data_IF_116882174283
#
_entry.id   IF_116882174283
#
_cell.length_a   1.000
_cell.length_b   1.000
_cell.length_c   1.000
_cell.angle_alpha   90.00
_cell.angle_beta   90.00
_cell.angle_gamma   90.00
#
_symmetry.space_group_name_H-M   'P 1'
#
loop_
_entity.id
_entity.type
_entity.pdbx_description
1 polymer ?
#
# COMPACT_ATOMS: atom_id res chain seq x y z
N UNK A 1 40.21 27.77 43.82
CA UNK A 1 39.70 26.45 42.71
C UNK A 1 39.36 24.96 43.33
N UNK A 2 37.97 24.98 43.74
CA UNK A 2 37.86 23.57 44.36
C UNK A 2 37.49 22.20 42.65
N UNK A 3 38.24 21.66 42.67
CA UNK A 3 37.53 20.53 41.89
C UNK A 3 36.59 19.95 42.29
N UNK A 4 35.50 20.30 41.27
CA UNK A 4 34.31 19.81 41.68
C UNK A 4 34.77 18.21 41.30
N UNK A 5 35.60 17.24 41.85
CA UNK A 5 35.31 16.16 41.47
C UNK A 5 33.85 15.08 41.97
N UNK A 6 32.94 15.65 40.83
CA UNK A 6 31.80 14.69 40.83
C UNK A 6 31.95 13.92 40.04
N UNK A 7 31.62 12.52 40.42
CA UNK A 7 31.87 11.43 39.50
C UNK A 7 31.00 11.52 38.99
N UNK A 8 31.66 11.06 36.84
CA UNK A 8 30.45 11.66 35.87
C UNK A 8 29.51 10.51 36.14
N UNK A 9 29.53 9.63 36.37
CA UNK A 9 28.11 8.62 36.86
C UNK A 9 27.31 8.98 37.96
N UNK A 10 27.82 10.32 39.19
CA UNK A 10 26.69 10.73 39.75
C UNK A 10 26.17 11.65 38.71
N UNK A 11 26.61 12.51 37.71
CA UNK A 11 26.01 13.72 36.89
C UNK A 11 25.41 12.95 36.21
N UNK A 12 25.38 11.88 35.85
CA UNK A 12 24.43 10.56 34.67
C UNK A 12 23.28 10.46 35.50
N UNK A 13 23.65 9.73 37.04
CA UNK A 13 22.63 9.30 37.98
C UNK A 13 21.68 10.09 38.18
N UNK A 14 21.72 11.55 39.04
CA UNK A 14 21.19 12.97 38.78
C UNK A 14 20.74 13.15 37.60
N UNK A 15 20.65 13.07 35.92
CA UNK A 15 20.61 13.52 34.81
C UNK A 15 19.22 12.15 34.68
N UNK A 16 19.35 10.60 35.24
CA UNK A 16 18.80 9.57 34.80
C UNK A 16 17.49 9.45 36.10
N UNK A 17 16.90 9.90 36.97
CA UNK A 17 16.43 9.91 37.98
C UNK A 17 14.60 10.02 37.51
N UNK A 18 14.00 9.40 37.64
CA UNK A 18 13.02 9.60 37.57
C UNK A 18 11.81 8.88 38.49
N UNK A 19 10.86 10.03 38.63
CA UNK A 19 9.41 9.37 39.83
C UNK A 19 8.77 8.45 39.30
N UNK A 20 8.33 8.16 37.84
CA UNK A 20 7.37 6.89 37.68
C UNK A 20 7.90 6.65 36.17
N UNK A 21 7.86 5.49 35.64
CA UNK A 21 7.56 4.55 33.97
C UNK A 21 6.23 4.71 33.80
N UNK A 22 5.73 5.21 32.73
CA UNK A 22 4.35 4.86 32.21
C UNK A 22 4.49 4.51 30.91
N UNK A 23 3.63 3.29 30.55
CA UNK A 23 3.24 3.34 29.11
C UNK A 23 3.39 4.03 27.90
N UNK A 24 3.78 4.28 26.99
CA UNK A 24 3.37 5.26 26.11
C UNK A 24 3.42 4.37 24.64
N UNK A 25 2.95 5.13 23.59
CA UNK A 25 2.79 4.93 21.95
C UNK A 25 2.39 5.84 21.24
N UNK A 26 3.41 5.94 20.34
CA UNK A 26 3.09 6.64 18.89
C UNK A 26 2.17 5.70 18.01
N UNK A 27 0.84 7.02 17.51
CA UNK A 27 0.22 6.60 16.73
C UNK A 27 -0.16 7.62 15.24
N UNK A 28 1.21 8.50 15.04
CA UNK A 28 0.86 9.10 14.20
C UNK A 28 2.31 9.54 12.88
N UNK A 29 1.63 9.19 11.84
CA UNK A 29 2.29 9.28 10.41
C UNK A 29 3.38 8.54 10.32
N UNK A 30 3.86 7.14 10.71
CA UNK A 30 4.40 5.82 11.24
C UNK A 30 3.78 4.86 10.73
N UNK A 31 3.71 3.79 9.75
CA UNK A 31 3.01 2.85 9.40
C UNK A 31 4.39 1.56 9.96
N UNK A 32 3.97 0.75 10.55
CA UNK A 32 2.63 0.20 11.65
C UNK A 32 3.06 1.39 12.97
N UNK A 33 1.86 1.46 13.17
CA UNK A 33 1.41 2.53 14.26
C UNK A 33 1.54 2.19 15.46
N UNK A 34 1.85 2.45 16.43
CA UNK A 34 1.72 1.58 18.11
C UNK A 34 2.84 1.44 18.64
N UNK A 35 3.91 1.82 18.39
CA UNK A 35 5.19 1.55 18.76
C UNK A 35 5.50 1.92 20.10
N UNK A 36 5.60 0.33 21.33
CA UNK A 36 5.24 0.65 22.56
C UNK A 36 6.70 1.31 23.25
N UNK A 37 6.44 2.21 23.64
CA UNK A 37 7.75 2.69 24.29
C UNK A 37 7.25 2.97 26.52
N UNK A 38 8.50 3.37 27.07
CA UNK A 38 8.38 3.61 28.24
C UNK A 38 8.93 5.08 28.47
N UNK A 39 7.57 6.03 29.08
CA UNK A 39 7.77 7.09 29.19
C UNK A 39 8.66 7.36 30.77
N UNK A 40 9.90 7.67 30.91
CA UNK A 40 10.10 8.37 31.84
C UNK A 40 9.59 9.52 32.43
N UNK A 41 8.80 9.57 33.37
CA UNK A 41 8.55 11.13 33.68
C UNK A 41 9.18 11.60 35.58
N UNK A 42 9.63 12.88 35.33
CA UNK A 42 10.13 13.41 36.19
C UNK A 42 9.09 14.61 36.55
N UNK A 43 9.12 15.09 38.29
CA UNK A 43 7.78 16.40 38.17
C UNK A 43 7.38 16.87 37.01
N UNK A 44 6.29 15.83 36.39
CA UNK A 44 4.93 15.96 35.71
C UNK A 44 5.56 15.89 34.47
N UNK A 45 6.98 16.04 33.72
CA UNK A 45 7.34 16.06 32.63
C UNK A 45 8.16 14.52 32.19
N UNK A 46 8.16 14.43 31.11
CA UNK A 46 8.47 13.09 30.16
C UNK A 46 10.10 13.78 29.78
N UNK A 47 10.98 13.38 30.46
CA UNK A 47 12.20 13.19 30.57
C UNK A 47 12.98 12.82 29.45
N UNK A 48 12.62 11.31 28.82
CA UNK A 48 12.60 10.72 27.21
C UNK A 48 11.67 9.65 27.16
N UNK A 49 11.91 8.87 26.06
CA UNK A 49 11.25 7.95 25.77
C UNK A 49 12.41 6.83 25.40
N UNK A 50 11.92 5.46 25.52
CA UNK A 50 12.51 4.17 25.43
C UNK A 50 11.80 3.43 24.72
N UNK A 51 11.82 2.47 23.84
CA UNK A 51 11.50 1.49 23.51
C UNK A 51 11.31 0.20 24.30
N UNK A 52 10.09 0.02 24.34
CA UNK A 52 9.52 -1.26 25.77
C UNK A 52 10.15 -2.63 25.40
N UNK A 53 10.45 -2.89 24.24
CA UNK A 53 10.80 -4.56 24.06
C UNK A 53 9.93 -5.68 24.68
N UNK A 54 8.50 -4.86 24.31
CA UNK A 54 8.00 -6.40 25.13
C UNK A 54 6.81 -6.74 23.97
N UNK A 55 6.87 -6.82 22.80
CA UNK A 55 6.35 -7.37 22.02
C UNK A 55 7.12 -8.88 21.80
N UNK A 56 6.36 -9.84 21.25
CA UNK A 56 6.43 -11.22 21.93
C UNK A 56 6.83 -11.73 20.42
N UNK A 57 7.72 -12.63 20.24
CA UNK A 57 8.38 -13.61 19.45
C UNK A 57 6.78 -13.76 18.53
N UNK A 58 6.82 -13.71 17.18
CA UNK A 58 5.59 -14.27 16.28
C UNK A 58 5.87 -15.55 15.92
N UNK A 59 6.79 -15.43 15.40
CA UNK A 59 7.03 -17.17 14.57
C UNK A 59 8.59 -17.29 15.23
N UNK A 60 8.83 -18.94 15.54
CA UNK A 60 10.27 -19.52 15.83
C UNK A 60 11.14 -18.81 14.29
N UNK A 61 11.82 -18.68 14.07
CA UNK A 61 13.07 -18.81 13.60
C UNK A 61 12.62 -17.43 12.55
N UNK A 62 11.89 -16.84 13.14
CA UNK A 62 12.05 -15.25 12.60
C UNK A 62 12.50 -13.93 13.45
N UNK A 63 13.30 -13.03 13.13
CA UNK A 63 14.06 -11.97 13.73
C UNK A 63 12.78 -11.79 15.09
N UNK A 64 13.08 -11.19 15.61
CA UNK A 64 12.20 -10.37 16.84
C UNK A 64 11.92 -9.49 16.77
N UNK A 65 10.58 -8.94 16.83
CA UNK A 65 9.99 -7.19 16.46
C UNK A 65 10.43 -6.47 17.37
N UNK A 66 11.52 -6.86 18.65
CA UNK A 66 12.31 -5.53 19.41
C UNK A 66 13.56 -5.58 18.85
N UNK A 67 14.22 -4.11 19.01
CA UNK A 67 13.41 -3.24 19.27
C UNK A 67 12.58 -2.42 18.04
N UNK A 68 11.38 -1.76 18.58
CA UNK A 68 10.20 -1.19 18.16
C UNK A 68 10.33 0.22 18.42
N UNK A 69 11.37 0.86 17.31
CA UNK A 69 10.74 2.51 18.15
C UNK A 69 12.15 3.20 17.24
N UNK A 70 12.27 4.68 16.77
CA UNK A 70 13.06 5.39 16.18
C UNK A 70 13.18 6.87 16.61
N UNK A 71 14.12 7.12 15.78
CA UNK A 71 14.80 8.20 16.14
C UNK A 71 13.52 9.36 16.07
N UNK A 72 12.78 9.47 15.40
CA UNK A 72 11.16 10.84 15.69
C UNK A 72 10.80 10.14 17.13
N UNK A 73 9.92 8.90 17.52
CA UNK A 73 9.56 8.78 18.69
C UNK A 73 10.45 9.06 19.81
N UNK A 74 11.79 8.74 19.72
CA UNK A 74 12.83 9.43 20.97
C UNK A 74 12.67 11.18 20.77
N UNK A 75 12.58 11.82 19.84
CA UNK A 75 12.18 13.11 20.02
C UNK A 75 11.33 13.89 20.17
N UNK A 76 10.38 13.22 20.45
CA UNK A 76 8.14 13.57 20.91
C UNK A 76 8.34 14.25 21.98
N UNK A 77 8.79 13.79 23.24
CA UNK A 77 9.63 14.52 24.64
C UNK A 77 9.52 15.66 24.94
N UNK A 78 10.59 16.23 23.68
CA UNK A 78 11.28 17.80 22.96
C UNK A 78 9.96 18.23 22.36
N UNK A 79 8.93 17.94 21.77
CA UNK A 79 8.23 18.64 20.68
C UNK A 79 7.02 19.04 22.27
N UNK A 80 6.90 18.17 23.00
CA UNK A 80 5.99 19.06 23.93
C UNK A 80 6.21 19.91 24.98
N UNK A 81 7.75 19.98 25.28
CA UNK A 81 7.85 21.34 26.08
C UNK A 81 8.74 22.24 24.96
N UNK A 82 8.65 22.18 24.08
CA UNK A 82 9.34 23.31 23.02
C UNK A 82 8.90 24.74 23.18
N UNK A 83 9.49 25.37 23.48
CA UNK A 83 9.03 27.14 23.81
C UNK A 83 8.30 27.98 22.70
N UNK A 84 8.45 27.25 21.46
CA UNK A 84 7.60 27.60 20.37
C UNK A 84 6.68 26.68 20.29
N UNK A 85 6.13 25.85 20.92
CA UNK A 85 4.59 24.99 21.03
C UNK A 85 3.56 25.97 20.94
N UNK A 86 2.65 25.85 19.89
CA UNK A 86 1.42 26.70 20.18
C UNK A 86 0.18 25.95 21.18
N UNK A 87 0.09 26.53 22.30
CA UNK A 87 -0.19 26.58 23.55
C UNK A 87 -2.29 27.30 23.75
N UNK A 88 -2.27 28.10 22.92
CA UNK A 88 -3.32 29.11 22.78
C UNK A 88 -3.91 29.11 20.93
N UNK A 89 -4.93 29.64 21.11
CA UNK A 89 -5.36 29.87 20.17
C UNK A 89 -4.70 31.46 19.39
N UNK A 90 -4.70 31.39 18.32
CA UNK A 90 -3.76 32.33 17.67
C UNK A 90 -4.44 32.75 16.64
N UNK A 91 -4.61 34.19 16.42
CA UNK A 91 -5.31 35.16 15.70
C UNK A 91 -3.96 35.59 14.54
N UNK A 92 -4.33 35.77 13.45
CA UNK A 92 -3.36 36.65 12.58
C UNK A 92 -3.64 37.81 12.31
N UNK A 93 -2.95 38.46 12.95
CA UNK A 93 -2.78 40.21 13.22
C UNK A 93 -2.04 41.28 11.46
N UNK A 94 -1.41 40.14 10.86
CA UNK A 94 -0.64 40.73 9.63
C UNK A 94 -1.54 40.09 8.54
N UNK A 95 -0.90 40.86 7.20
CA UNK A 95 -1.13 40.29 5.84
C UNK A 95 -0.94 38.46 5.74
N UNK A 96 -1.46 37.79 4.68
CA UNK A 96 -1.49 36.54 4.26
C UNK A 96 0.00 36.23 4.20
N UNK A 97 0.89 35.50 4.48
CA UNK A 97 2.03 34.58 5.03
C UNK A 97 3.14 35.70 5.51
N UNK A 98 3.02 37.10 6.10
CA UNK A 98 3.29 38.16 7.17
C UNK A 98 4.25 36.99 8.31
N UNK A 99 3.34 35.80 8.49
CA UNK A 99 3.71 35.15 10.11
C UNK A 99 3.15 35.91 11.14
N UNK A 100 2.56 36.99 11.62
CA UNK A 100 2.20 37.81 12.09
C UNK A 100 0.75 37.44 12.93
N UNK A 101 1.15 37.00 14.27
CA UNK A 101 -0.35 36.04 14.95
C UNK A 101 -0.40 36.85 16.91
N UNK A 102 -0.78 36.90 16.90
CA UNK A 102 -1.60 37.23 18.45
C UNK A 102 -2.56 36.14 19.30
N UNK A 103 -2.17 35.91 20.69
CA UNK A 103 -3.08 34.73 21.12
C UNK A 103 -3.89 35.03 21.45
N UNK A 104 -5.67 34.22 21.64
CA UNK A 104 -6.25 34.81 21.97
C UNK A 104 -7.27 33.59 22.40
N UNK A 105 -8.30 34.04 23.58
CA UNK A 105 -8.81 33.10 24.23
C UNK A 105 -9.76 32.13 23.26
N UNK A 106 -9.78 30.96 23.91
CA UNK A 106 -10.39 29.99 23.22
C UNK A 106 -12.17 31.06 22.77
N UNK A 107 -13.08 31.36 23.51
CA UNK A 107 -14.43 32.21 23.69
C UNK A 107 -13.50 32.85 22.36
N UNK A 108 -12.92 33.97 22.35
CA UNK A 108 -12.90 34.38 21.04
C UNK A 108 -12.80 33.59 20.13
N UNK A 109 -12.04 32.86 19.92
CA UNK A 109 -11.19 32.19 18.73
C UNK A 109 -12.46 31.51 18.36
N UNK A 110 -13.09 30.92 19.26
CA UNK A 110 -14.26 29.38 18.88
C UNK A 110 -15.72 30.61 17.76
N UNK A 111 -15.82 32.47 18.36
CA UNK A 111 -17.02 33.01 18.40
C UNK A 111 -16.68 33.14 17.30
N UNK A 112 -15.62 33.96 16.68
CA UNK A 112 -14.78 34.33 15.00
C UNK A 112 -14.76 33.05 14.25
N UNK A 113 -14.85 32.05 14.82
CA UNK A 113 -14.61 31.24 14.15
C UNK A 113 -16.32 30.71 13.54
N UNK A 114 -17.41 30.89 14.13
CA UNK A 114 -18.42 30.50 14.36
C UNK A 114 -19.29 31.64 13.18
N UNK A 115 -18.65 32.96 13.76
CA UNK A 115 -19.77 34.19 13.46
C UNK A 115 -18.67 33.89 11.78
N UNK A 116 -17.53 33.51 11.32
CA UNK A 116 -17.54 33.28 9.98
C UNK A 116 -18.08 32.27 9.17
N UNK A 117 -18.30 31.13 9.82
CA UNK A 117 -19.10 29.75 9.09
C UNK A 117 -20.59 30.75 9.01
N UNK A 118 -21.33 31.20 9.69
CA UNK A 118 -22.27 31.73 9.82
C UNK A 118 -22.50 32.65 8.47
N UNK A 119 -21.59 33.68 8.10
CA UNK A 119 -21.88 34.58 7.25
C UNK A 119 -21.24 33.78 5.59
N UNK A 120 -20.50 32.82 5.91
CA UNK A 120 -20.37 31.52 4.53
C UNK A 120 -21.64 31.12 4.07
N UNK A 121 -22.32 30.57 5.29
CA UNK A 121 -23.70 29.50 5.22
C UNK A 121 -25.32 30.94 4.73
N UNK A 122 -25.05 32.02 5.21
CA UNK A 122 -25.95 33.00 4.74
C UNK A 122 -25.83 33.55 3.34
N UNK A 123 -24.41 33.24 2.62
CA UNK A 123 -23.94 34.43 1.52
C UNK A 123 -23.82 33.10 0.58
N UNK A 124 -23.72 31.72 1.12
CA UNK A 124 -23.23 30.63 -0.50
C UNK A 124 -24.31 29.44 0.04
N UNK A 125 -24.43 29.09 1.14
CA UNK A 125 -25.14 27.37 2.07
C UNK A 125 -24.07 26.89 2.31
N UNK A 126 -24.74 26.11 2.99
CA UNK A 126 -23.70 25.40 4.14
C UNK A 126 -22.51 23.91 3.07
N UNK A 127 -22.79 24.24 1.94
CA UNK A 127 -22.08 23.45 1.38
C UNK A 127 -20.73 24.29 0.54
N UNK A 128 -20.68 25.34 0.76
CA UNK A 128 -19.72 26.42 0.69
C UNK A 128 -18.58 26.21 1.84
N UNK A 129 -18.25 25.19 2.90
CA UNK A 129 -17.79 25.20 3.82
C UNK A 129 -17.20 23.41 3.98
N UNK A 130 -15.68 23.17 3.44
CA UNK A 130 -15.02 22.33 2.91
C UNK A 130 -14.64 21.71 4.27
N UNK A 131 -14.87 20.52 4.44
CA UNK A 131 -14.35 19.66 6.04
C UNK A 131 -12.77 18.52 5.00
N UNK A 132 -11.85 18.98 4.57
CA UNK A 132 -11.03 18.05 4.92
C UNK A 132 -10.72 16.77 5.88
N UNK A 133 -10.92 15.78 5.44
CA UNK A 133 -11.31 14.21 6.32
C UNK A 133 -10.09 13.50 6.10
N UNK A 134 -9.28 13.15 7.02
CA UNK A 134 -8.75 11.95 6.58
C UNK A 134 -9.38 10.69 7.12
N UNK A 135 -9.07 9.61 7.15
CA UNK A 135 -9.35 8.18 7.59
C UNK A 135 -9.21 8.22 9.10
N UNK A 136 -8.44 8.92 9.72
CA UNK A 136 -7.97 8.82 11.04
C UNK A 136 -9.31 9.53 11.89
N UNK A 137 -9.57 10.26 11.00
CA UNK A 137 -10.30 11.54 11.39
C UNK A 137 -12.06 11.27 11.66
N UNK A 138 -12.56 9.95 10.53
CA UNK A 138 -13.25 9.12 9.76
C UNK A 138 -14.57 9.19 11.29
N UNK A 139 -14.09 8.45 12.34
CA UNK A 139 -15.07 8.56 13.52
C UNK A 139 -14.88 9.85 14.30
N UNK A 140 -14.07 10.81 13.95
CA UNK A 140 -14.12 12.38 14.89
C UNK A 140 -15.28 13.11 15.19
N UNK A 141 -15.26 13.83 16.16
CA UNK A 141 -16.34 14.63 16.12
C UNK A 141 -16.76 15.69 15.05
N UNK A 142 -15.14 15.96 14.63
CA UNK A 142 -15.40 16.98 13.04
C UNK A 142 -16.05 16.14 12.30
N UNK A 143 -16.69 15.31 11.90
CA UNK A 143 -17.32 14.60 10.76
C UNK A 143 -18.56 14.88 11.21
N UNK A 144 -18.78 14.61 12.66
CA UNK A 144 -20.77 14.49 13.04
C UNK A 144 -21.02 16.10 12.90
N UNK A 145 -19.98 17.02 13.34
CA UNK A 145 -20.32 18.23 13.21
C UNK A 145 -20.40 19.25 12.03
N UNK A 146 -19.49 18.16 10.81
CA UNK A 146 -19.12 18.97 9.25
C UNK A 146 -21.31 17.95 8.80
N UNK A 147 -21.44 16.70 8.99
CA UNK A 147 -22.67 15.96 8.30
C UNK A 147 -24.02 17.43 9.17
N UNK A 148 -23.98 17.48 10.50
CA UNK A 148 -25.22 18.61 10.96
C UNK A 148 -25.11 19.61 10.54
N UNK A 149 -23.68 20.34 9.88
CA UNK A 149 -23.92 21.55 9.61
C UNK A 149 -24.10 21.12 8.08
N UNK A 150 -24.38 20.60 7.41
CA UNK A 150 -24.59 20.04 5.69
C UNK A 150 -23.23 20.84 4.92
N UNK A 151 -21.59 20.65 5.42
CA UNK A 151 -20.56 20.91 4.81
C UNK A 151 -20.73 20.19 4.23
N UNK A 152 -19.61 20.20 2.75
CA UNK A 152 -18.97 19.32 2.13
C UNK A 152 -17.91 18.72 3.00
N UNK A 153 -18.12 17.23 2.94
CA UNK A 153 -17.01 16.43 3.56
C UNK A 153 -15.94 15.49 2.32
N UNK A 154 -14.99 15.92 2.23
CA UNK A 154 -13.67 15.55 1.17
C UNK A 154 -13.47 14.50 2.19
N UNK A 155 -13.12 13.35 0.80
CA UNK A 155 -12.74 12.36 1.64
C UNK A 155 -10.78 11.87 0.73
N UNK A 156 -10.12 13.45 1.44
CA UNK A 156 -8.99 12.94 1.21
C UNK A 156 -7.87 12.21 0.63
N UNK A 157 -7.83 10.86 1.17
CA UNK A 157 -7.07 9.71 0.89
C UNK A 157 -7.39 8.65 -0.29
N UNK A 158 -8.60 8.59 -0.39
CA UNK A 158 -9.33 8.28 -1.67
C UNK A 158 -9.15 9.20 -2.79
N UNK A 159 -9.31 10.14 -2.76
CA UNK A 159 -9.67 11.14 -3.33
C UNK A 159 -7.86 11.12 -4.36
N UNK A 160 -7.04 11.17 -3.44
CA UNK A 160 -5.54 11.04 -4.00
C UNK A 160 -4.94 10.13 -4.23
N UNK A 161 -5.52 9.31 -3.42
CA UNK A 161 -5.46 7.37 -4.00
C UNK A 161 -4.47 7.00 -3.02
N UNK A 162 -4.06 7.45 -2.32
CA UNK A 162 -3.51 7.12 -0.99
C UNK A 162 -3.64 5.37 -0.81
N UNK A 163 -4.41 5.16 -1.06
CA UNK A 163 -5.12 3.49 -0.73
C UNK A 163 -4.59 2.19 -1.45
N UNK A 164 -4.20 2.79 -2.38
CA UNK A 164 -3.19 1.72 -3.76
C UNK A 164 -4.79 1.14 -4.73
N UNK A 165 -5.63 2.07 -5.25
CA UNK A 165 -6.80 1.84 -6.00
C UNK A 165 -6.73 0.69 -7.01
N UNK A 166 -5.21 0.52 -7.45
CA UNK A 166 -5.05 -0.48 -8.55
C UNK A 166 -5.49 -2.00 -7.85
N UNK A 167 -4.24 -2.09 -6.61
CA UNK A 167 -4.80 -3.39 -6.00
C UNK A 167 -5.91 -3.84 -5.12
N UNK A 168 -6.71 -2.14 -4.74
CA UNK A 168 -8.10 -2.76 -4.49
C UNK A 168 -9.41 -2.98 -5.75
N UNK A 169 -8.90 -2.63 -6.61
CA UNK A 169 -9.72 -2.89 -7.74
C UNK A 169 -9.46 -4.43 -8.44
N UNK A 170 -7.90 -4.67 -8.08
CA UNK A 170 -7.92 -6.20 -8.75
C UNK A 170 -7.99 -7.45 -7.57
N UNK A 171 -8.22 -7.65 -6.47
CA UNK A 171 -8.83 -8.23 -5.10
C UNK A 171 -9.77 -7.95 -4.90
N UNK A 172 -10.55 -7.21 -4.89
CA UNK A 172 -12.12 -6.30 -4.48
C UNK A 172 -11.76 -5.98 -2.56
N UNK A 173 -10.63 -6.28 -2.10
CA UNK A 173 -10.36 -6.14 -1.03
C UNK A 173 -9.30 -4.80 -0.20
N UNK A 174 -9.14 -3.83 0.51
CA UNK A 174 -9.36 -3.43 0.88
C UNK A 174 -7.37 -3.73 1.51
N UNK A 175 -6.53 -2.78 0.92
CA UNK A 175 -4.86 -3.41 1.86
C UNK A 175 -4.79 -4.91 2.14
N UNK A 176 -4.73 -5.89 1.18
CA UNK A 176 -4.53 -7.39 0.88
C UNK A 176 -3.13 -7.55 1.08
N UNK A 177 -2.50 -7.79 2.49
CA UNK A 177 -0.81 -6.98 2.85
C UNK A 177 -0.71 -8.66 3.96
N UNK A 178 0.26 -8.87 3.47
CA UNK A 178 0.85 -9.69 4.95
C UNK A 178 1.29 -8.86 6.15
N UNK A 179 1.77 -9.43 7.17
CA UNK A 179 1.98 -9.01 8.00
C UNK A 179 3.73 -8.59 7.92
N UNK A 180 4.16 -7.60 8.70
CA UNK A 180 5.84 -7.32 8.10
C UNK A 180 7.10 -8.47 8.45
N UNK A 181 6.95 -9.07 9.58
CA UNK A 181 7.81 -9.83 9.70
C UNK A 181 7.58 -11.14 8.56
N UNK A 182 6.79 -10.98 7.81
CA UNK A 182 6.97 -12.01 6.57
C UNK A 182 7.84 -11.58 5.74
N UNK A 183 8.04 -10.03 5.90
CA UNK A 183 9.05 -9.78 4.50
C UNK A 183 10.50 -10.40 4.59
N UNK A 184 10.71 -11.01 5.85
CA UNK A 184 12.09 -12.27 5.97
C UNK A 184 12.09 -13.14 5.86
N UNK A 185 10.93 -13.92 5.31
CA UNK A 185 11.38 -15.06 4.39
C UNK A 185 11.21 -14.58 2.81
N UNK A 186 11.38 -13.86 2.37
CA UNK A 186 11.33 -13.22 0.86
C UNK A 186 12.57 -13.45 0.07
N UNK A 187 13.00 -14.28 -0.78
CA UNK A 187 14.20 -14.96 -1.62
C UNK A 187 14.17 -12.97 -2.70
N UNK A 188 13.18 -12.62 -2.23
CA UNK A 188 13.51 -11.12 -3.54
C UNK A 188 12.58 -10.54 -2.91
N UNK A 189 12.86 -9.03 -2.73
CA UNK A 189 12.13 -7.83 -2.21
C UNK A 189 12.08 -6.88 -2.94
N UNK A 190 11.08 -6.89 -3.73
CA UNK A 190 11.35 -5.26 -4.94
C UNK A 190 10.49 -4.29 -3.80
N UNK A 191 11.57 -3.29 -3.61
CA UNK A 191 11.11 -2.30 -2.89
C UNK A 191 10.74 -0.94 -4.21
N UNK A 192 9.37 -0.94 -4.56
CA UNK A 192 8.90 0.13 -6.14
C UNK A 192 8.23 1.37 -5.24
N UNK A 193 8.81 2.20 -6.08
CA UNK A 193 7.85 3.48 -5.47
C UNK A 193 8.00 3.71 -3.81
N UNK A 194 8.80 3.60 -3.10
CA UNK A 194 9.18 3.43 -2.25
C UNK A 194 10.25 3.76 -1.48
N UNK A 195 10.22 4.18 -0.27
CA UNK A 195 11.61 4.17 1.03
C UNK A 195 11.00 4.04 2.40
N UNK A 196 10.85 2.80 2.52
CA UNK A 196 11.07 2.80 4.07
C UNK A 196 12.23 2.49 4.71
N UNK A 197 12.75 2.80 4.84
CA UNK A 197 14.10 3.48 5.47
C UNK A 197 14.00 4.49 6.19
N UNK A 198 12.89 5.97 5.02
CA UNK A 198 12.59 6.64 6.14
C UNK A 198 11.34 6.75 6.08
N UNK A 199 10.26 5.93 6.35
CA UNK A 199 8.54 5.42 6.18
C UNK A 199 8.58 4.37 7.13
N UNK A 200 9.16 2.95 7.31
CA UNK A 200 8.54 2.13 7.99
C UNK A 200 10.04 1.59 8.75
N UNK A 201 10.86 3.08 9.23
CA UNK A 201 12.20 2.71 10.03
C UNK A 201 12.42 2.11 11.08
N UNK A 202 10.85 1.20 11.99
CA UNK A 202 11.18 0.10 12.88
C UNK A 202 10.81 -1.56 12.45
N UNK A 203 9.65 -0.91 11.47
CA UNK A 203 10.17 -2.64 10.59
C UNK A 203 11.15 -2.90 8.99
N UNK A 204 12.31 -1.82 8.94
CA UNK A 204 13.06 -2.55 7.94
C UNK A 204 14.23 -2.95 8.62
N UNK A 205 14.09 -3.48 9.56
CA UNK A 205 15.15 -4.58 9.91
C UNK A 205 14.82 -6.27 9.09
N UNK A 206 13.09 -6.27 9.15
CA UNK A 206 13.31 -7.41 8.58
C UNK A 206 13.82 -7.27 7.31
N UNK A 207 13.55 -6.66 6.31
CA UNK A 207 14.20 -6.46 5.21
C UNK A 207 15.53 -6.78 5.21
N UNK A 208 16.48 -5.80 6.37
CA UNK A 208 17.62 -6.10 6.30
C UNK A 208 18.33 -7.13 6.22
N UNK A 209 17.68 -7.85 7.70
CA UNK A 209 17.70 -9.35 7.64
C UNK A 209 16.89 -10.29 7.10
N UNK A 210 16.39 -10.20 6.14
CA UNK A 210 16.31 -10.93 5.18
C UNK A 210 17.29 -11.40 4.18
N UNK A 211 18.33 -10.57 3.70
CA UNK A 211 19.63 -10.13 3.23
C UNK A 211 20.82 -11.48 3.95
N UNK A 212 21.04 -11.13 4.97
CA UNK A 212 21.12 -12.32 5.88
C UNK A 212 20.82 -13.58 5.69
N UNK A 213 19.53 -13.99 5.50
CA UNK A 213 18.81 -15.34 5.41
C UNK A 213 19.09 -15.72 3.75
N UNK A 214 19.84 -15.04 2.88
CA UNK A 214 20.26 -14.93 1.65
C UNK A 214 18.75 -14.39 0.32
N UNK A 215 17.96 -13.49 1.30
CA UNK A 215 17.13 -13.25 0.29
C UNK A 215 17.94 -11.56 -0.04
N UNK A 216 17.24 -11.40 -1.40
CA UNK A 216 17.81 -10.36 -2.15
C UNK A 216 16.88 -8.77 -2.11
N UNK A 217 17.34 -7.97 -1.78
CA UNK A 217 16.80 -6.63 -2.33
C UNK A 217 16.95 -5.34 -3.27
N UNK A 218 16.23 -5.17 -4.20
CA UNK A 218 16.00 -4.62 -5.57
C UNK A 218 15.42 -2.76 -4.85
N UNK A 219 16.21 -1.73 -5.26
CA UNK A 219 15.20 -0.66 -5.07
C UNK A 219 14.91 -0.18 -6.45
N UNK A 220 13.44 0.17 -6.69
CA UNK A 220 13.08 0.63 -8.17
C UNK A 220 12.23 2.07 -7.76
N UNK A 221 12.96 2.91 -8.38
CA UNK A 221 12.72 4.32 -8.06
C UNK A 221 14.01 5.39 -8.92
N UNK A 222 13.13 6.38 -9.07
CA UNK A 222 13.94 7.45 -9.61
C UNK A 222 15.51 7.47 -9.06
N UNK A 223 15.08 8.12 -7.81
CA UNK A 223 16.27 8.53 -6.97
C UNK A 223 16.94 7.42 -6.25
N UNK A 224 18.51 7.58 -5.90
CA UNK A 224 19.24 6.96 -5.08
C UNK A 224 18.67 7.10 -3.31
N UNK A 225 17.92 6.72 -3.07
CA UNK A 225 17.19 6.71 -1.71
C UNK A 225 18.00 6.31 -0.52
N UNK A 226 17.86 6.39 0.84
CA UNK A 226 18.51 5.79 1.15
C UNK A 226 18.20 3.89 1.59
N UNK A 227 16.84 4.17 0.91
CA UNK A 227 16.55 2.14 1.06
C UNK A 227 17.41 2.00 -0.37
N UNK A 228 18.04 2.68 -1.22
CA UNK A 228 18.78 2.37 -2.38
C UNK A 228 20.09 1.55 -1.36
N UNK A 229 20.71 2.59 -0.68
CA UNK A 229 21.82 2.79 -0.19
C UNK A 229 21.98 1.31 0.69
N UNK A 230 20.95 0.54 0.92
CA UNK A 230 21.24 -1.02 1.94
C UNK A 230 20.37 -1.52 0.92
N UNK A 231 20.31 -1.51 -0.64
CA UNK A 231 19.42 -2.25 -1.52
C UNK A 231 20.94 -3.58 -1.63
N UNK A 232 20.88 -4.36 -2.53
CA UNK A 232 21.49 -5.10 -3.46
C UNK A 232 21.69 -4.55 -4.90
N UNK A 233 21.14 -4.23 -5.84
CA UNK A 233 20.88 -3.58 -6.71
C UNK A 233 19.90 -2.32 -6.30
N UNK A 234 20.26 -1.04 -7.06
CA UNK A 234 19.06 0.12 -7.59
C UNK A 234 18.73 0.10 -8.98
N UNK A 235 17.67 0.33 -9.65
CA UNK A 235 17.33 0.06 -10.57
C UNK A 235 16.64 1.55 -10.70
N UNK A 236 17.55 2.75 -11.39
CA UNK A 236 16.73 3.66 -11.75
C UNK A 236 15.84 3.90 -12.92
N UNK A 237 14.65 4.60 -12.45
CA UNK A 237 13.25 4.62 -13.99
C UNK A 237 13.10 5.79 -14.14
N UNK A 238 12.53 5.77 -15.22
CA UNK A 238 11.59 7.63 -15.50
C UNK A 238 10.79 7.94 -14.99
N UNK A 239 10.62 8.60 -14.38
CA UNK A 239 9.04 9.11 -13.37
C UNK A 239 7.59 8.94 -14.14
N UNK A 240 6.85 7.90 -13.79
CA UNK A 240 5.60 7.64 -14.09
C UNK A 240 5.60 6.45 -15.31
N UNK A 241 6.80 5.70 -15.32
CA UNK A 241 7.10 4.28 -16.32
C UNK A 241 6.92 3.62 -15.63
N UNK A 242 6.44 3.37 -14.75
CA UNK A 242 6.60 2.19 -13.91
C UNK A 242 6.06 0.96 -14.25
N UNK A 243 4.30 1.25 -14.92
CA UNK A 243 3.83 0.01 -15.55
C UNK A 243 4.24 -0.19 -16.69
N UNK A 244 5.09 0.20 -17.68
CA UNK A 244 5.39 0.05 -18.66
C UNK A 244 6.54 -1.29 -18.29
N UNK A 245 7.14 -0.80 -17.20
CA UNK A 245 8.51 -1.90 -16.55
C UNK A 245 7.54 -3.15 -15.92
N UNK A 246 6.45 -2.76 -15.62
CA UNK A 246 5.90 -4.39 -15.17
C UNK A 246 5.41 -4.71 -15.82
N UNK A 247 4.67 -4.45 -16.92
CA UNK A 247 4.35 -5.09 -18.09
C UNK A 247 5.40 -5.91 -18.65
N UNK A 248 6.33 -5.17 -19.43
CA UNK A 248 7.78 -5.62 -19.76
C UNK A 248 8.00 -6.61 -19.05
N UNK A 249 7.97 -6.85 -18.28
CA UNK A 249 8.48 -7.55 -16.98
C UNK A 249 7.48 -9.17 -17.55
N UNK A 250 5.79 -8.84 -17.54
CA UNK A 250 5.23 -10.09 -17.75
C UNK A 250 5.50 -10.37 -18.80
N UNK A 251 6.02 -9.85 -19.79
CA UNK A 251 5.57 -10.08 -21.13
C UNK A 251 7.10 -11.00 -21.27
N UNK A 252 8.19 -10.48 -20.73
CA UNK A 252 9.50 -11.75 -20.74
C UNK A 252 9.04 -13.01 -19.90
N UNK A 253 7.96 -12.69 -19.11
CA UNK A 253 7.94 -14.39 -18.08
C UNK A 253 6.61 -15.10 -19.24
N UNK A 254 6.03 -14.55 -19.79
CA UNK A 254 4.90 -15.32 -20.58
C UNK A 254 5.73 -15.62 -21.84
N UNK A 255 6.66 -15.26 -22.37
CA UNK A 255 7.03 -15.78 -23.92
C UNK A 255 8.32 -16.46 -23.64
N UNK A 256 8.97 -16.50 -22.13
CA UNK A 256 9.56 -17.21 -21.74
C UNK A 256 9.28 -18.90 -21.24
N UNK A 257 7.72 -19.02 -20.92
CA UNK A 257 7.15 -20.01 -20.47
C UNK A 257 7.31 -19.87 -19.00
N UNK A 258 7.61 -18.71 -18.17
CA UNK A 258 8.11 -18.91 -17.19
C UNK A 258 7.02 -18.93 -15.63
N UNK A 259 5.93 -18.59 -16.49
CA UNK A 259 4.62 -18.22 -15.46
C UNK A 259 3.81 -19.81 -14.81
N UNK A 260 3.64 -19.54 -13.50
CA UNK A 260 2.86 -20.68 -12.68
C UNK A 260 1.52 -21.35 -13.30
N UNK A 261 2.02 -21.67 -14.37
CA UNK A 261 0.54 -22.46 -15.35
C UNK A 261 -0.83 -22.91 -14.10
N UNK A 262 -0.72 -23.82 -13.28
CA UNK A 262 -1.40 -24.28 -12.60
C UNK A 262 -2.41 -22.87 -12.07
N UNK A 263 -1.56 -21.79 -11.17
CA UNK A 263 -1.73 -20.72 -9.96
C UNK A 263 -2.67 -19.75 -11.35
N UNK A 264 -2.37 -19.63 -12.22
CA UNK A 264 -2.78 -18.72 -13.31
C UNK A 264 -4.26 -19.26 -13.62
N UNK A 265 -4.29 -20.49 -13.78
CA UNK A 265 -5.44 -21.32 -14.60
C UNK A 265 -6.80 -21.29 -13.13
N UNK A 266 -5.77 -21.42 -12.13
CA UNK A 266 -6.79 -21.77 -10.53
C UNK A 266 -7.11 -20.41 -10.05
N UNK A 267 -5.89 -18.95 -10.04
CA UNK A 267 -6.25 -18.24 -8.66
C UNK A 267 -6.49 -16.95 -9.50
N UNK A 268 -6.78 -16.48 -11.13
CA UNK A 268 -6.87 -15.59 -11.65
C UNK A 268 -8.28 -15.94 -12.26
N UNK A 269 -8.57 -14.48 -13.31
CA UNK A 269 -9.40 -14.88 -14.18
C UNK A 269 -8.66 -14.40 -15.66
N UNK A 270 -7.60 -14.83 -15.56
CA UNK A 270 -6.60 -15.20 -17.23
C UNK A 270 -7.31 -16.09 -17.86
N UNK A 271 -7.71 -17.23 -17.31
CA UNK A 271 -8.31 -18.64 -18.23
C UNK A 271 -10.06 -17.96 -18.35
N UNK A 272 -10.72 -16.99 -17.66
CA UNK A 272 -11.86 -16.64 -18.71
C UNK A 272 -12.24 -16.73 -19.96
N UNK A 273 -13.42 -16.91 -20.18
CA UNK A 273 -13.85 -16.54 -21.98
C UNK A 273 -13.83 -15.02 -22.62
N UNK A 274 -13.55 -14.31 -23.17
CA UNK A 274 -14.15 -13.05 -23.58
C UNK A 274 -14.67 -13.35 -24.89
N UNK A 275 -15.75 -12.48 -25.12
CA UNK A 275 -16.10 -12.71 -26.39
C UNK A 275 -15.34 -11.59 -27.44
N UNK A 276 -15.30 -11.90 -28.44
CA UNK A 276 -14.31 -11.02 -29.55
C UNK A 276 -14.62 -10.02 -30.23
N UNK A 277 -16.07 -10.00 -30.15
CA UNK A 277 -16.62 -9.16 -30.74
C UNK A 277 -17.45 -7.40 -30.09
N UNK A 278 -17.12 -8.05 -29.07
CA UNK A 278 -18.05 -7.25 -27.59
C UNK A 278 -17.10 -6.55 -26.73
N UNK A 279 -15.09 -7.72 -26.79
CA UNK A 279 -14.62 -7.82 -25.56
C UNK A 279 -14.76 -7.95 -24.08
N UNK A 280 -16.00 -8.30 -23.99
CA UNK A 280 -16.75 -8.49 -22.63
C UNK A 280 -16.55 -10.23 -22.05
N UNK A 281 -16.19 -10.32 -21.01
CA UNK A 281 -16.61 -11.81 -20.59
C UNK A 281 -17.78 -12.29 -21.10
N UNK A 282 -17.39 -13.57 -21.63
CA UNK A 282 -18.71 -14.47 -21.83
C UNK A 282 -19.50 -14.85 -20.37
N UNK A 283 -21.06 -14.52 -20.34
CA UNK A 283 -21.74 -15.09 -19.30
C UNK A 283 -22.96 -15.79 -19.29
N UNK A 284 -23.51 -16.21 -17.96
CA UNK A 284 -24.41 -16.76 -18.56
C UNK A 284 -25.70 -16.64 -19.42
N UNK A 285 -25.99 -15.20 -19.04
CA UNK A 285 -27.09 -14.63 -19.94
C UNK A 285 -27.09 -14.87 -21.47
N UNK A 286 -25.38 -14.55 -21.78
CA UNK A 286 -25.31 -14.36 -23.12
C UNK A 286 -25.39 -16.12 -23.64
N UNK A 287 -25.18 -17.54 -22.79
CA UNK A 287 -25.09 -18.54 -23.39
C UNK A 287 -26.22 -19.22 -23.37
N UNK A 288 -27.47 -18.38 -22.30
CA UNK A 288 -29.01 -19.51 -21.90
C UNK A 288 -29.45 -18.18 -21.67
N UNK A 289 -30.74 -17.95 -22.14
CA UNK A 289 -32.08 -17.72 -21.64
C UNK A 289 -32.46 -17.71 -20.36
N UNK A 290 -32.06 -16.19 -19.21
CA UNK A 290 -32.42 -16.21 -17.87
C UNK A 290 -31.52 -17.30 -17.06
N UNK A 291 -30.29 -17.11 -18.02
CA UNK A 291 -29.00 -17.49 -17.09
C UNK A 291 -28.54 -15.97 -16.44
N UNK A 292 -27.58 -16.75 -15.09
CA UNK A 292 -27.13 -15.23 -14.33
C UNK A 292 -26.12 -14.79 -14.63
N UNK A 293 -25.92 -13.61 -15.12
CA UNK A 293 -25.34 -12.57 -15.16
C UNK A 293 -23.21 -12.82 -14.47
N UNK A 294 -23.77 -12.90 -13.46
CA UNK A 294 -22.45 -13.44 -13.16
C UNK A 294 -21.58 -15.10 -12.91
N UNK A 295 -22.22 -15.72 -13.45
CA UNK A 295 -21.78 -17.01 -14.29
C UNK A 295 -20.68 -16.77 -15.55
N UNK A 296 -19.40 -17.41 -15.22
CA UNK A 296 -18.46 -16.88 -16.40
C UNK A 296 -18.33 -18.47 -16.86
N UNK A 297 -17.80 -18.57 -18.06
CA UNK A 297 -17.06 -19.62 -18.74
C UNK A 297 -15.55 -20.11 -18.60
N UNK A 298 -15.08 -21.09 -18.61
CA UNK A 298 -13.84 -21.82 -19.15
C UNK A 298 -14.07 -22.32 -20.76
N UNK A 299 -12.91 -22.70 -21.74
CA UNK A 299 -12.98 -23.58 -22.29
C UNK A 299 -11.95 -24.95 -21.65
N UNK A 300 -12.25 -25.89 -21.38
CA UNK A 300 -11.81 -27.18 -20.86
C UNK A 300 -11.27 -27.60 -21.99
N UNK A 301 -9.75 -27.79 -22.16
CA UNK A 301 -9.03 -28.54 -23.00
C UNK A 301 -8.95 -29.33 -23.12
N UNK A 302 -9.25 -30.72 -22.12
CA UNK A 302 -9.77 -31.93 -21.95
C UNK A 302 -10.87 -32.58 -22.99
N UNK A 303 -11.87 -32.17 -22.40
CA UNK A 303 -13.10 -32.16 -23.07
C UNK A 303 -13.10 -31.61 -24.23
N UNK A 304 -12.64 -30.69 -24.53
CA UNK A 304 -12.38 -29.88 -25.72
C UNK A 304 -13.99 -29.35 -25.84
N UNK A 305 -14.62 -28.25 -24.78
CA UNK A 305 -15.89 -27.90 -24.22
C UNK A 305 -16.23 -26.96 -23.98
N UNK A 306 -17.15 -25.93 -23.86
CA UNK A 306 -17.42 -25.55 -22.63
C UNK A 306 -17.84 -25.81 -21.26
N UNK A 307 -17.15 -25.20 -20.50
CA UNK A 307 -17.65 -25.62 -19.11
C UNK A 307 -17.89 -23.99 -18.25
N UNK A 308 -18.91 -24.08 -16.83
CA UNK A 308 -19.09 -23.32 -16.11
C UNK A 308 -18.03 -23.28 -14.93
N UNK A 309 -17.31 -22.38 -15.02
CA UNK A 309 -16.75 -21.25 -14.44
C UNK A 309 -17.07 -21.64 -12.82
N UNK A 310 -17.09 -22.43 -11.77
CA UNK A 310 -17.13 -22.50 -10.33
C UNK A 310 -16.97 -20.62 -9.60
N UNK A 311 -18.01 -20.75 -8.93
CA UNK A 311 -18.29 -18.83 -8.56
C UNK A 311 -17.80 -18.62 -7.14
N UNK A 312 -17.73 -20.23 -6.46
CA UNK A 312 -17.71 -20.00 -4.75
C UNK A 312 -16.15 -20.28 -4.67
N UNK A 313 -15.11 -20.97 -5.62
CA UNK A 313 -13.88 -21.41 -5.55
C UNK A 313 -13.59 -21.50 -6.77
N UNK A 314 -12.21 -21.15 -7.03
CA UNK A 314 -11.38 -21.51 -8.25
C UNK A 314 -10.53 -22.62 -8.14
N UNK A 315 -11.03 -23.43 -7.63
CA UNK A 315 -10.73 -25.13 -8.05
C UNK A 315 -10.83 -25.44 -8.66
N UNK A 316 -9.87 -26.22 -9.95
CA UNK A 316 -10.20 -26.74 -11.38
C UNK A 316 -10.77 -28.04 -11.35
N UNK A 317 -11.07 -29.04 -9.95
CA UNK A 317 -10.74 -30.17 -10.23
C UNK A 317 -11.87 -30.96 -11.55
N UNK A 318 -11.13 -31.74 -12.19
CA UNK A 318 -11.68 -32.40 -13.45
C UNK A 318 -11.23 -31.35 -14.63
N UNK A 319 -11.11 -30.23 -14.70
CA UNK A 319 -11.03 -29.31 -15.65
C UNK A 319 -9.78 -28.69 -16.18
N UNK A 320 -9.19 -28.54 -17.28
CA UNK A 320 -8.04 -28.05 -17.47
C UNK A 320 -8.36 -26.68 -17.95
N UNK A 321 -8.67 -25.67 -17.69
CA UNK A 321 -8.73 -24.58 -18.08
C UNK A 321 -8.07 -24.20 -19.38
N UNK A 322 -8.15 -23.62 -20.50
CA UNK A 322 -7.25 -23.48 -21.71
C UNK A 322 -7.11 -22.04 -21.29
N UNK A 323 -5.85 -21.54 -21.37
CA UNK A 323 -5.01 -20.57 -21.59
C UNK A 323 -4.88 -19.71 -23.06
N UNK A 324 -4.67 -20.44 -24.19
CA UNK A 324 -4.39 -20.17 -25.54
C UNK A 324 -5.84 -20.45 -26.37
N UNK A 325 -5.64 -20.03 -27.17
CA UNK A 325 -6.58 -20.62 -28.54
C UNK A 325 -7.86 -19.79 -28.70
N UNK A 326 -8.93 -19.93 -29.66
CA UNK A 326 -10.11 -19.28 -29.98
C UNK A 326 -10.98 -20.40 -30.09
N UNK A 327 -12.07 -19.95 -30.01
CA UNK A 327 -13.53 -21.44 -29.74
C UNK A 327 -14.81 -20.30 -29.95
N UNK A 328 -15.72 -21.08 -30.79
CA UNK A 328 -16.97 -20.91 -31.51
C UNK A 328 -17.70 -21.14 -30.00
N UNK A 329 -18.82 -20.57 -29.54
CA UNK A 329 -19.74 -20.74 -28.94
C UNK A 329 -21.00 -20.13 -29.72
N UNK A 330 -22.26 -21.15 -29.21
CA UNK A 330 -23.37 -20.93 -29.38
C UNK A 330 -23.77 -19.81 -28.52
N UNK A 331 -24.51 -18.82 -28.55
CA UNK A 331 -25.20 -17.72 -27.79
C UNK A 331 -26.44 -17.94 -27.86
N UNK A 332 -27.24 -17.43 -26.11
CA UNK A 332 -28.89 -17.90 -26.42
C UNK A 332 -29.55 -17.51 -27.45
N UNK A 333 -29.30 -16.93 -28.40
CA UNK A 333 -30.12 -16.11 -29.45
C UNK A 333 -29.35 -17.51 -30.83
N UNK A 334 -28.87 -18.36 -30.98
CA UNK A 334 -28.63 -19.13 -31.98
C UNK A 334 -27.16 -18.54 -32.43
N UNK A 335 -27.17 -17.50 -32.68
CA UNK A 335 -25.86 -16.78 -33.10
C UNK A 335 -24.54 -17.38 -32.49
N UNK A 336 -23.46 -17.90 -33.46
CA UNK A 336 -22.14 -18.19 -32.67
C UNK A 336 -20.94 -16.85 -32.38
N UNK A 337 -20.35 -17.24 -31.55
CA UNK A 337 -19.33 -16.26 -31.50
C UNK A 337 -17.58 -16.33 -31.29
N UNK A 338 -17.29 -15.77 -31.59
CA UNK A 338 -15.79 -16.34 -31.11
C UNK A 338 -15.47 -15.87 -29.76
N UNK A 339 -14.72 -17.11 -28.92
CA UNK A 339 -14.40 -15.87 -27.68
C UNK A 339 -12.84 -16.79 -27.43
N UNK A 340 -11.90 -16.19 -26.35
CA UNK A 340 -10.82 -16.61 -26.40
C UNK A 340 -10.43 -16.34 -24.76
N UNK A 341 -9.61 -16.79 -24.23
CA UNK A 341 -8.86 -16.74 -23.23
C UNK A 341 -8.49 -15.12 -23.00
N UNK A 342 -8.66 -14.71 -21.29
CA UNK A 342 -8.33 -13.43 -21.26
C UNK A 342 -6.63 -13.67 -21.13
N UNK A 343 -5.91 -14.59 -21.12
CA UNK A 343 -4.66 -14.45 -21.16
C UNK A 343 -3.65 -14.93 -22.71
N UNK A 344 -4.64 -15.58 -23.41
CA UNK A 344 -4.25 -15.21 -24.91
C UNK A 344 -4.50 -13.90 -25.62
N UNK A 345 -5.31 -13.22 -25.30
CA UNK A 345 -5.68 -11.85 -25.37
C UNK A 345 -4.43 -10.74 -24.51
N UNK A 346 -4.17 -10.58 -23.42
CA UNK A 346 -3.44 -10.04 -22.45
C UNK A 346 -1.88 -10.38 -23.05
N UNK A 347 -1.56 -11.39 -24.26
CA UNK A 347 -0.09 -11.93 -24.31
C UNK A 347 -0.27 -11.23 -25.75
N UNK A 348 -1.42 -10.65 -26.60
CA UNK A 348 -1.48 -9.98 -27.51
C UNK A 348 -0.85 -8.60 -27.53
N UNK A 349 -2.03 -8.10 -26.13
CA UNK A 349 -1.67 -6.31 -25.52
C UNK A 349 -0.35 -5.62 -25.17
N UNK A 350 0.52 -7.44 -24.74
CA UNK A 350 1.73 -7.12 -23.67
C UNK A 350 2.88 -7.13 -25.40
N UNK A 351 2.63 -7.31 -26.75
CA UNK A 351 3.23 -7.43 -27.87
C UNK A 351 3.83 -5.71 -27.58
N UNK A 352 2.96 -4.81 -27.28
CA UNK A 352 3.27 -3.64 -27.15
C UNK A 352 4.49 -2.53 -25.96
N UNK A 353 4.99 -4.15 -25.51
CA UNK A 353 5.50 -3.71 -23.70
C UNK A 353 6.57 -4.70 -23.87
N UNK A 354 7.47 -5.10 -25.28
CA UNK A 354 8.97 -5.88 -25.33
C UNK A 354 9.97 -4.99 -24.55
N UNK A 355 11.01 -5.85 -23.78
CA UNK A 355 11.47 -5.22 -23.22
C UNK A 355 12.67 -4.15 -23.56
N UNK A 356 12.71 -4.03 -25.49
CA UNK A 356 13.51 -2.74 -25.73
C UNK A 356 12.34 -1.78 -26.32
N UNK A 357 11.04 -1.78 -26.06
CA UNK A 357 9.68 -0.65 -26.07
C UNK A 357 9.72 -0.16 -24.86
N UNK A 358 9.63 -1.02 -23.94
CA UNK A 358 9.60 -0.33 -22.24
C UNK A 358 10.82 -0.17 -21.91
N UNK A 359 12.15 -0.39 -22.30
CA UNK A 359 13.15 0.27 -22.49
C UNK A 359 13.58 1.50 -22.46
N UNK A 360 13.05 2.19 -23.45
CA UNK A 360 13.13 3.28 -24.09
C UNK A 360 12.23 4.22 -23.35
N UNK A 361 11.13 3.75 -23.18
CA UNK A 361 10.20 4.51 -21.98
C UNK A 361 10.35 4.62 -20.81
N UNK A 362 11.34 3.47 -20.33
CA UNK A 362 11.47 3.79 -18.98
C UNK A 362 13.05 3.80 -18.58
N UNK A 363 13.24 4.09 -19.41
CA UNK A 363 15.16 4.23 -19.48
C UNK A 363 16.05 3.65 -18.99
N UNK A 364 15.22 2.14 -19.02
CA UNK A 364 16.21 1.17 -18.75
C UNK A 364 16.78 0.29 -19.70
N UNK A 365 17.92 -0.38 -19.06
CA UNK A 365 18.58 -1.48 -20.70
C UNK A 365 17.24 -1.99 -20.73
N UNK A 366 17.16 -3.19 -22.02
CA UNK A 366 16.23 -4.00 -21.83
C UNK A 366 16.99 -5.55 -21.07
N UNK A 367 18.23 -5.69 -20.68
CA UNK A 367 18.55 -6.77 -20.14
C UNK A 367 18.71 -6.91 -19.02
N UNK A 368 18.67 -5.43 -18.36
CA UNK A 368 18.31 -5.21 -16.95
C UNK A 368 16.68 -5.73 -16.52
N UNK A 369 15.52 -5.40 -17.66
CA UNK A 369 14.30 -5.57 -17.78
C UNK A 369 14.42 -7.30 -17.57
N UNK A 370 14.72 -8.08 -18.57
CA UNK A 370 14.75 -9.45 -18.29
C UNK A 370 15.49 -9.90 -17.72
N UNK A 371 16.48 -9.69 -16.64
CA UNK A 371 17.10 -10.16 -15.75
C UNK A 371 16.15 -9.87 -14.33
N UNK A 372 15.79 -8.82 -13.84
CA UNK A 372 14.77 -8.49 -13.06
C UNK A 372 13.31 -9.44 -13.42
N UNK A 373 12.66 -9.55 -14.45
CA UNK A 373 11.71 -10.24 -14.87
C UNK A 373 11.89 -12.33 -14.57
N UNK A 374 13.15 -12.42 -14.96
CA UNK A 374 13.43 -14.14 -14.42
C UNK A 374 13.83 -14.33 -12.85
N UNK A 375 14.25 -13.37 -12.09
CA UNK A 375 14.29 -13.41 -10.87
C UNK A 375 13.18 -13.37 -10.16
N UNK A 376 12.11 -12.76 -10.30
CA UNK A 376 10.79 -12.66 -9.80
C UNK A 376 10.35 -13.85 -10.16
N UNK A 377 10.56 -14.64 -11.69
CA UNK A 377 10.02 -15.59 -11.88
C UNK A 377 10.22 -16.33 -11.15
N UNK A 378 11.39 -16.99 -10.81
CA UNK A 378 12.08 -18.26 -9.91
C UNK A 378 12.39 -18.20 -8.43
N UNK A 379 12.03 -16.97 -7.76
CA UNK A 379 12.04 -16.83 -6.80
C UNK A 379 10.73 -16.30 -5.57
N UNK A 380 10.84 -16.66 -4.33
CA UNK A 380 9.41 -16.16 -3.42
C UNK A 380 9.91 -14.73 -3.84
N UNK A 381 8.64 -13.65 -4.18
CA UNK A 381 9.22 -12.24 -4.23
C UNK A 381 7.83 -11.49 -3.73
N UNK A 382 8.26 -10.65 -3.13
CA UNK A 382 7.23 -9.42 -2.22
C UNK A 382 7.55 -8.45 -3.07
N UNK A 383 7.00 -7.19 -3.22
CA UNK A 383 6.53 -5.67 -3.80
C UNK A 383 6.29 -5.04 -2.81
N UNK A 384 7.26 -4.44 -1.89
CA UNK A 384 6.86 -3.12 -0.85
C UNK A 384 6.30 -2.00 -2.14
N UNK A 385 5.34 -1.41 -2.08
CA UNK A 385 4.81 -0.48 -2.88
C UNK A 385 4.81 0.72 -1.75
N UNK A 386 4.91 2.10 -2.11
CA UNK A 386 5.01 3.61 -1.18
C UNK A 386 2.97 4.15 -1.41
N UNK A 387 2.36 4.07 -0.36
CA UNK A 387 1.24 4.70 -0.29
C UNK A 387 1.06 5.89 -1.75
N UNK A 388 2.10 6.30 -2.62
CA UNK A 388 1.83 7.44 -3.27
C UNK A 388 1.87 6.57 -4.92
N UNK A 389 1.72 5.22 -4.72
CA UNK A 389 1.79 4.91 -6.26
C UNK A 389 0.71 4.76 -6.88
N UNK A 390 -0.80 5.50 -6.58
CA UNK A 390 -1.47 5.46 -6.61
C UNK A 390 -2.13 7.05 -7.67
N UNK A 391 -1.06 8.01 -6.89
CA UNK A 391 -1.29 9.08 -7.56
C UNK A 391 -1.07 9.59 -9.02
N UNK A 392 0.23 9.02 -9.46
CA UNK A 392 0.53 8.89 -10.82
C UNK A 392 -0.36 8.69 -11.71
N UNK A 393 -0.54 9.85 -12.81
CA UNK A 393 -1.08 9.43 -13.98
C UNK A 393 -1.59 7.83 -14.21
N UNK A 394 -2.95 7.39 -14.15
CA UNK A 394 -2.73 5.74 -14.34
C UNK A 394 -2.05 5.20 -13.48
N UNK A 395 -1.88 5.31 -12.34
CA UNK A 395 -1.55 4.59 -10.95
C UNK A 395 -1.97 3.26 -10.64
N UNK A 396 -3.56 3.72 -10.87
CA UNK A 396 -3.66 2.36 -10.88
C UNK A 396 -3.99 1.37 -11.44
N UNK A 397 -3.56 1.65 -12.88
CA UNK A 397 -2.86 0.58 -13.75
C UNK A 397 -1.79 0.53 -13.26
N UNK A 398 -0.62 0.76 -13.11
CA UNK A 398 0.42 0.97 -12.49
C UNK A 398 0.70 0.06 -11.28
N UNK A 399 -0.09 -0.02 -10.49
CA UNK A 399 -0.24 -1.16 -9.24
C UNK A 399 -1.38 -2.75 -9.66
N UNK A 400 -2.09 -2.44 -10.63
CA UNK A 400 -2.42 -3.37 -11.46
C UNK A 400 -1.80 -4.42 -12.44
N UNK A 401 -0.79 -4.01 -12.82
CA UNK A 401 1.01 -4.41 -13.47
C UNK A 401 1.67 -5.20 -12.84
N UNK A 402 1.66 -4.22 -11.71
CA UNK A 402 2.43 -5.30 -10.19
C UNK A 402 1.60 -6.48 -10.15
N UNK A 403 0.46 -6.27 -9.57
CA UNK A 403 -0.17 -7.43 -9.37
C UNK A 403 -0.29 -8.73 -10.20
N UNK A 404 -0.79 -8.26 -11.63
CA UNK A 404 -0.04 -9.12 -12.81
C UNK A 404 1.24 -9.88 -12.65
N UNK A 405 2.25 -9.02 -12.61
CA UNK A 405 3.54 -9.90 -12.25
C UNK A 405 3.38 -10.59 -11.09
N UNK A 406 3.06 -10.78 -10.04
CA UNK A 406 2.71 -11.43 -8.84
C UNK A 406 1.82 -12.82 -9.59
N UNK A 407 0.68 -12.70 -9.62
CA UNK A 407 -0.12 -13.53 -10.52
C UNK A 407 0.40 -14.74 -11.38
N UNK A 408 0.69 -14.06 -12.16
CA UNK A 408 1.86 -14.39 -13.46
C UNK A 408 2.75 -15.73 -12.47
N UNK A 409 3.62 -15.50 -11.84
CA UNK A 409 4.71 -16.17 -11.33
C UNK A 409 4.20 -16.95 -9.67
N UNK A 410 2.67 -16.87 -9.95
CA UNK A 410 2.47 -17.47 -8.18
C UNK A 410 3.16 -17.14 -6.45
N UNK A 411 3.52 -15.53 -7.00
CA UNK A 411 3.82 -14.89 -6.03
C UNK A 411 2.93 -13.91 -4.79
N UNK A 412 1.86 -15.11 -4.74
CA UNK A 412 0.64 -14.52 -3.93
C UNK A 412 0.05 -15.83 -2.73
N UNK A 413 0.27 -15.94 -1.90
CA UNK A 413 -0.75 -16.84 -0.75
C UNK A 413 0.18 -17.60 -0.19
N UNK A 414 1.28 -17.35 -0.50
CA UNK A 414 2.74 -17.99 0.12
C UNK A 414 3.29 -17.19 1.50
N UNK A 415 3.74 -17.49 2.13
CA UNK A 415 5.40 -17.09 3.31
C UNK A 415 5.97 -16.22 2.28
N UNK A 416 6.45 -14.98 2.38
CA UNK A 416 7.51 -14.27 1.99
C UNK A 416 7.27 -14.31 0.10
N UNK A 417 5.80 -13.72 -0.14
CA UNK A 417 5.45 -13.40 -1.30
C UNK A 417 4.20 -12.35 -1.24
N UNK A 418 3.63 -11.54 -2.41
CA UNK A 418 2.69 -10.92 -2.03
C UNK A 418 3.30 -9.45 -2.21
N UNK A 419 2.06 -8.20 -1.96
CA UNK A 419 2.39 -7.01 -1.39
C UNK A 419 2.56 -6.27 -0.43
N UNK A 420 3.27 -5.58 -0.42
CA UNK A 420 2.71 -4.72 0.82
C UNK A 420 2.67 -2.78 0.03
N UNK A 421 1.94 -2.34 0.46
CA UNK A 421 1.25 -0.77 0.12
C UNK A 421 0.95 -0.46 1.48
N UNK A 422 0.48 0.97 1.53
CA UNK A 422 -0.01 1.23 3.00
C UNK A 422 -0.68 0.97 3.30
N UNK A 423 -0.34 0.23 4.81
CA UNK A 423 -1.19 -0.88 5.67
C UNK A 423 -1.78 0.61 6.65
N UNK A 424 -2.86 1.07 6.97
CA UNK A 424 -3.44 1.42 7.78
C UNK A 424 -3.63 -0.08 8.69
N UNK A 425 -2.84 0.39 9.56
CA UNK A 425 -2.63 -0.66 10.83
C UNK A 425 -3.81 -0.45 12.12
N UNK A 426 -4.32 -1.43 12.18
CA UNK A 426 -5.10 -1.60 13.01
C UNK A 426 -6.02 -2.88 12.14
N UNK A 427 -6.09 -3.96 12.89
CA UNK A 427 -7.36 -4.90 13.09
C UNK A 427 -8.67 -4.59 12.87
N UNK A 428 -8.98 -2.71 13.38
CA UNK A 428 -9.47 -1.90 13.31
C UNK A 428 -9.55 -0.89 11.98
N UNK A 429 -8.61 -0.88 11.58
CA UNK A 429 -8.96 -0.32 10.04
C UNK A 429 -9.76 -0.56 9.18
N UNK A 430 -9.88 -2.22 8.61
CA UNK A 430 -10.84 -2.53 8.46
C UNK A 430 -12.10 -2.09 8.73
N UNK A 431 -12.77 -1.96 9.48
CA UNK A 431 -13.70 -1.22 10.29
C UNK A 431 -14.45 0.05 9.90
N UNK A 432 -13.07 0.71 9.79
CA UNK A 432 -13.13 2.41 9.89
C UNK A 432 -13.61 2.27 8.10
N UNK A 433 -13.55 1.73 7.14
CA UNK A 433 -13.77 1.63 5.81
C UNK A 433 -15.28 1.10 5.30
N UNK A 434 -15.62 -0.19 6.24
CA UNK A 434 -16.47 -0.57 6.14
C UNK A 434 -17.88 0.19 6.81
N UNK A 435 -17.49 0.91 7.28
CA UNK A 435 -18.87 1.80 7.93
C UNK A 435 -19.15 2.95 7.26
N UNK A 436 -20.15 2.72 6.24
CA UNK A 436 -20.27 3.40 5.15
C UNK A 436 -21.94 3.08 5.69
#
# INVERSE_FOLDING_TARGET
MSRVSGDWAEAYRRKWKWDRVAWSSHNVDCYPSGCPLHAYVKDGKILREEQAGSLPQIEPGIPDMNPMGCQKGASWPQLLDAPDRVTRPLRRVGERGEGKFEPVSWDVALTEIADAMLDAIEEQGPESIIVPMTPEMGASPARIFANALGAVITDGSAEFHDFSPGFHLTWGVFNPVASMDDWFLADLTLIWHANPVYTYITMYHYLAESRYNGGEIVTIAPDFSPSAVHADYHQPIRIGTDAALALAMCKVIIDAGLYQKQFVQEQTDLSLLVRTDTGRFLRGSDVAVGDRDDQFFWWDALTRSLTSAPRGTLATTGVEPALEGSYRVLLADDNAVEVEPVFARLRRELDDYTPEKAGAICEIHPDNIRALARKVATRKTKIFVGCNSGKSYHGDLMERAMALLLALTGNWGKKGTGVRSWAVIGLDGQAFLTQK
#
